data_IF_191749574467
#
_entry.id   IF_191749574467
#
_cell.length_a   1.000
_cell.length_b   1.000
_cell.length_c   1.000
_cell.angle_alpha   90.00
_cell.angle_beta   90.00
_cell.angle_gamma   90.00
#
_symmetry.space_group_name_H-M   'P 1'
#
loop_
_entity.id
_entity.type
_entity.pdbx_description
1 polymer ?
#
# COMPACT_ATOMS: atom_id res chain seq x y z
N UNK A 1 -13.52 -20.00 16.90
CA UNK A 1 -12.53 -18.87 16.60
C UNK A 1 -11.36 -19.00 15.64
N UNK A 2 -11.08 -17.84 14.92
CA UNK A 2 -10.28 -18.24 13.99
C UNK A 2 -8.64 -17.86 14.61
N UNK A 3 -7.58 -18.61 13.95
CA UNK A 3 -6.55 -18.73 14.69
C UNK A 3 -5.97 -17.72 14.41
N UNK A 4 -4.30 -16.83 14.99
CA UNK A 4 -3.98 -15.54 14.88
C UNK A 4 -3.52 -15.48 13.75
N UNK A 5 -3.38 -14.79 12.59
CA UNK A 5 -3.27 -14.22 11.67
C UNK A 5 -1.47 -14.36 11.65
N UNK A 6 -0.65 -15.47 10.54
CA UNK A 6 0.93 -15.28 10.85
C UNK A 6 1.53 -13.88 10.58
N UNK A 7 2.78 -13.49 10.58
CA UNK A 7 3.42 -12.18 10.57
C UNK A 7 3.55 -11.84 9.06
N UNK A 8 3.51 -13.21 7.93
CA UNK A 8 3.68 -13.27 6.86
C UNK A 8 2.28 -13.08 5.97
N UNK A 9 1.13 -13.47 6.18
CA UNK A 9 0.05 -13.21 5.81
C UNK A 9 -0.36 -11.63 6.27
N UNK A 10 -0.23 -11.47 7.36
CA UNK A 10 -0.30 -9.78 7.31
C UNK A 10 0.80 -9.17 6.64
N UNK A 11 2.18 -8.95 6.03
CA UNK A 11 2.70 -8.16 5.50
C UNK A 11 2.59 -8.63 4.41
N UNK A 12 2.24 -9.66 3.57
CA UNK A 12 1.34 -9.87 2.41
C UNK A 12 -0.18 -8.84 2.39
N UNK A 13 -0.75 -8.93 3.31
CA UNK A 13 -2.28 -8.17 3.38
C UNK A 13 -1.77 -6.70 2.94
N UNK A 14 -0.77 -6.49 3.78
CA UNK A 14 -0.97 -5.14 3.62
C UNK A 14 0.22 -4.77 2.60
N UNK A 15 0.59 -5.19 2.11
CA UNK A 15 1.64 -5.07 0.94
C UNK A 15 0.61 -4.74 -0.39
N UNK A 16 -0.68 -5.82 -0.37
CA UNK A 16 -2.07 -5.62 -1.49
C UNK A 16 -2.42 -4.27 -1.18
N UNK A 17 -2.74 -3.92 0.06
CA UNK A 17 -3.73 -2.68 0.31
C UNK A 17 -2.82 -1.96 0.11
N UNK A 18 -1.47 -1.44 0.54
CA UNK A 18 -0.17 -0.45 0.24
C UNK A 18 -0.63 -0.45 -1.79
N UNK A 19 -0.33 -1.12 -2.35
CA UNK A 19 -0.69 -1.41 -3.82
C UNK A 19 -2.03 -0.80 -4.13
N UNK A 20 -2.80 -1.43 -3.60
CA UNK A 20 -4.74 -0.87 -4.14
C UNK A 20 -4.41 0.72 -3.50
N UNK A 21 -4.00 1.48 -3.09
CA UNK A 21 -4.48 2.85 -1.90
C UNK A 21 -3.33 3.13 -3.42
N UNK A 22 -2.04 2.79 -3.73
CA UNK A 22 -1.52 3.92 -4.62
C UNK A 22 -2.26 3.69 -6.06
N UNK A 23 -2.70 2.79 -6.62
CA UNK A 23 -3.22 2.67 -7.67
C UNK A 23 -4.49 3.80 -7.91
N UNK A 24 -4.99 3.13 -6.80
CA UNK A 24 -6.61 3.61 -6.50
C UNK A 24 -6.38 5.69 -6.85
N UNK A 25 -5.63 6.07 -6.17
CA UNK A 25 -4.93 7.55 -6.12
C UNK A 25 -4.49 8.07 -7.56
N UNK A 26 -3.60 7.42 -8.06
CA UNK A 26 -3.27 7.14 -9.21
C UNK A 26 -4.67 7.41 -10.57
N UNK A 27 -5.43 6.27 -10.09
CA UNK A 27 -6.66 6.51 -11.13
C UNK A 27 -7.63 7.60 -10.87
N UNK A 28 -7.53 8.03 -10.39
CA UNK A 28 -8.31 9.00 -9.44
C UNK A 28 -7.72 10.35 -9.73
N UNK A 29 -6.77 10.37 -9.82
CA UNK A 29 -6.11 11.57 -10.44
C UNK A 29 -6.11 11.54 -12.11
N UNK A 30 -5.62 10.40 -12.65
CA UNK A 30 -5.93 10.39 -14.13
C UNK A 30 -7.09 10.67 -14.98
N UNK A 31 -8.41 10.41 -14.24
CA UNK A 31 -9.58 10.81 -14.63
C UNK A 31 -9.91 12.09 -14.23
N UNK A 32 -9.82 12.72 -13.50
CA UNK A 32 -10.08 14.49 -12.81
C UNK A 32 -9.06 14.73 -14.19
N UNK A 33 -7.55 14.67 -14.80
CA UNK A 33 -6.83 15.18 -16.19
C UNK A 33 -7.82 14.68 -17.41
N UNK A 34 -8.33 14.14 -17.11
CA UNK A 34 -9.05 13.06 -18.25
C UNK A 34 -10.36 14.00 -18.32
N UNK A 35 -10.98 14.26 -17.73
CA UNK A 35 -11.98 15.28 -17.35
C UNK A 35 -11.83 16.65 -17.96
N UNK A 36 -10.68 17.43 -17.18
CA UNK A 36 -10.24 18.62 -17.27
C UNK A 36 -9.95 18.67 -18.94
N UNK A 37 -10.25 17.68 -19.88
CA UNK A 37 -9.52 18.03 -21.18
C UNK A 37 -8.10 17.84 -21.13
N UNK A 38 -7.23 17.82 -20.20
CA UNK A 38 -5.43 17.38 -20.64
C UNK A 38 -5.58 16.48 -21.44
N UNK A 39 -4.38 16.41 -22.50
CA UNK A 39 -3.94 15.51 -23.17
C UNK A 39 -3.47 14.32 -22.68
N UNK A 40 -3.41 13.29 -23.73
CA UNK A 40 -2.84 12.07 -23.15
C UNK A 40 -1.98 12.02 -22.44
N UNK A 41 -0.59 12.76 -22.66
CA UNK A 41 0.95 13.24 -21.87
C UNK A 41 0.08 13.45 -20.29
N UNK A 42 -0.87 14.54 -20.60
CA UNK A 42 -1.40 14.99 -18.91
C UNK A 42 -1.75 13.73 -18.33
N UNK A 43 -2.53 13.27 -18.97
CA UNK A 43 -3.49 12.23 -18.19
C UNK A 43 -2.44 11.29 -17.82
N UNK A 44 -1.68 10.24 -18.54
CA UNK A 44 0.04 9.53 -18.49
C UNK A 44 0.30 10.30 -16.83
N UNK A 45 0.80 11.48 -17.12
CA UNK A 45 1.13 12.20 -15.61
C UNK A 45 0.81 12.54 -14.65
N UNK A 46 -0.50 12.64 -14.72
CA UNK A 46 -1.63 12.49 -13.44
C UNK A 46 -1.41 11.66 -12.92
N UNK A 47 -1.29 10.08 -13.68
CA UNK A 47 -1.55 8.71 -12.79
C UNK A 47 -0.46 8.35 -12.35
N UNK A 48 1.11 9.22 -13.04
CA UNK A 48 2.24 8.61 -12.60
C UNK A 48 2.76 9.41 -11.33
N UNK A 49 2.40 10.55 -11.32
CA UNK A 49 2.22 11.47 -10.18
C UNK A 49 1.13 10.82 -8.91
N UNK A 50 0.19 10.86 -8.93
CA UNK A 50 -0.72 10.32 -8.49
C UNK A 50 -0.38 8.80 -7.77
N UNK A 51 0.24 8.20 -8.63
CA UNK A 51 0.32 6.70 -8.14
C UNK A 51 1.90 6.90 -7.13
N UNK A 52 2.81 7.49 -7.44
CA UNK A 52 3.68 7.74 -6.58
C UNK A 52 3.62 8.29 -5.52
N UNK A 53 2.43 9.24 -5.25
CA UNK A 53 2.01 10.17 -4.42
C UNK A 53 1.63 9.24 -3.13
N UNK A 54 0.37 8.02 -3.89
CA UNK A 54 -0.22 7.15 -3.13
C UNK A 54 0.85 6.60 -2.49
N UNK A 55 1.49 5.76 -2.84
CA UNK A 55 2.66 4.76 -2.62
C UNK A 55 3.67 5.55 -1.89
N UNK A 56 4.00 6.72 -1.71
CA UNK A 56 4.79 7.62 -0.58
C UNK A 56 4.12 7.68 0.79
N UNK A 57 2.44 7.65 0.64
CA UNK A 57 1.45 8.25 1.91
C UNK A 57 1.79 7.09 2.05
N UNK A 58 0.80 5.87 1.63
CA UNK A 58 0.91 4.37 1.89
C UNK A 58 2.20 3.48 2.74
N UNK A 59 3.52 4.11 2.40
CA UNK A 59 4.78 3.77 3.37
C UNK A 59 4.84 4.54 4.29
N UNK A 60 4.43 5.74 4.55
CA UNK A 60 4.92 6.48 5.63
C UNK A 60 3.90 6.31 6.85
N UNK A 61 2.31 5.80 6.14
CA UNK A 61 1.29 5.71 7.42
C UNK A 61 1.39 4.53 7.29
N UNK A 62 1.94 3.03 7.18
CA UNK A 62 1.95 1.70 7.49
C UNK A 62 3.52 1.43 7.16
N UNK A 63 3.88 1.79 8.27
CA UNK A 63 5.22 1.23 8.31
C UNK A 63 5.34 -0.44 8.34
N UNK A 64 6.29 -1.24 7.80
CA UNK A 64 6.55 -2.25 7.58
C UNK A 64 6.27 -3.12 9.31
N UNK A 65 5.53 -4.23 8.54
CA UNK A 65 5.30 -5.25 9.67
C UNK A 65 5.99 -5.82 10.46
N UNK A 66 7.66 -5.67 10.37
CA UNK A 66 8.97 -6.23 10.59
C UNK A 66 9.13 -4.93 11.48
N UNK A 67 8.43 -4.20 12.24
CA UNK A 67 8.91 -2.93 12.95
C UNK A 67 7.86 -3.62 14.13
N UNK A 68 7.16 -4.52 13.78
CA UNK A 68 5.92 -4.85 15.13
C UNK A 68 6.40 -6.47 15.13
N UNK A 69 7.63 -6.24 15.30
CA UNK A 69 8.39 -7.73 15.33
C UNK A 69 8.35 -7.49 17.59
N UNK A 70 7.61 -8.26 17.81
CA UNK A 70 6.93 -8.03 19.42
C UNK A 70 8.83 -9.12 20.07
N UNK A 71 8.88 -8.42 21.09
CA UNK A 71 10.42 -8.67 21.63
C UNK A 71 10.25 -9.91 22.52
N UNK A 72 9.10 -10.94 22.80
CA UNK A 72 8.50 -11.96 23.26
C UNK A 72 8.65 -12.63 22.69
N UNK A 73 8.62 -12.47 21.09
CA UNK A 73 9.03 -14.29 19.98
C UNK A 73 10.56 -14.80 20.19
N UNK A 74 10.60 -15.26 21.75
CA UNK A 74 11.25 -15.93 22.45
C UNK A 74 10.42 -18.01 22.28
N UNK A 75 10.96 -18.44 21.38
CA UNK A 75 11.05 -19.92 21.04
C UNK A 75 10.08 -20.43 21.80
N UNK A 76 8.74 -20.52 22.08
CA UNK A 76 7.59 -21.34 22.68
C UNK A 76 7.51 -22.72 21.50
N UNK A 77 8.65 -22.75 20.62
CA UNK A 77 7.77 -23.90 19.52
C UNK A 77 8.86 -25.12 20.12
N UNK A 78 10.05 -24.67 21.37
CA UNK A 78 10.33 -26.17 21.99
C UNK A 78 9.46 -26.82 22.69
N UNK A 79 8.44 -27.58 22.45
CA UNK A 79 8.05 -28.44 23.15
C UNK A 79 6.90 -29.43 22.49
#
# INVERSE_FOLDING_TARGET
MVGPITTDERATQLRRLKIGIAVLVGVSMAIVAFRGGGSLAVVGGAFALGTALGAALAWYIFPDADAYRDPNDEGSYRR
#
